data_IF_247797253287
#
_entry.id   IF_247797253287
#
_cell.length_a   1.000
_cell.length_b   1.000
_cell.length_c   1.000
_cell.angle_alpha   90.00
_cell.angle_beta   90.00
_cell.angle_gamma   90.00
#
_symmetry.space_group_name_H-M   'P 1'
#
loop_
_entity.id
_entity.type
_entity.pdbx_description
1 polymer ?
#
# COMPACT_ATOMS: atom_id res chain seq x y z
N UNK A 1 -3.24 0.65 16.13
CA UNK A 1 -2.50 0.81 15.52
C UNK A 1 -0.94 -0.26 15.68
N UNK A 2 -0.31 -1.04 15.58
CA UNK A 2 0.53 -1.66 15.76
C UNK A 2 1.75 -0.44 15.79
N UNK A 3 2.44 -0.49 16.82
CA UNK A 3 3.61 0.30 16.62
C UNK A 3 4.67 0.18 15.93
N UNK A 4 5.04 1.41 14.89
CA UNK A 4 5.62 1.22 13.53
C UNK A 4 6.83 0.20 13.31
N UNK A 5 7.46 -0.06 14.62
CA UNK A 5 8.65 -0.95 14.59
C UNK A 5 8.32 -2.14 15.15
N UNK A 6 6.90 -2.35 15.26
CA UNK A 6 6.70 -3.78 15.73
C UNK A 6 6.21 -4.72 14.03
N UNK A 7 7.08 -5.68 14.28
CA UNK A 7 6.47 -6.60 13.38
C UNK A 7 6.72 -8.17 14.09
N UNK A 8 5.14 -9.08 13.95
CA UNK A 8 4.69 -10.36 14.70
C UNK A 8 5.88 -11.28 14.15
N UNK A 9 6.11 -11.23 12.84
CA UNK A 9 7.13 -12.44 11.89
C UNK A 9 8.55 -11.76 11.72
N UNK A 10 8.74 -11.01 12.25
CA UNK A 10 10.76 -10.60 12.31
C UNK A 10 11.18 -11.61 13.49
N UNK A 11 12.16 -12.60 12.73
CA UNK A 11 13.05 -13.14 13.34
C UNK A 11 14.00 -12.67 14.36
N UNK A 12 14.59 -13.26 15.51
CA UNK A 12 15.21 -12.72 16.78
C UNK A 12 16.40 -12.15 16.52
N UNK A 13 16.78 -12.31 15.44
CA UNK A 13 18.41 -11.99 15.12
C UNK A 13 18.17 -10.53 14.38
N UNK A 14 17.28 -10.50 13.48
CA UNK A 14 17.07 -9.16 12.71
C UNK A 14 16.50 -7.73 14.04
N UNK A 15 15.93 -8.77 15.05
CA UNK A 15 15.03 -7.92 16.35
C UNK A 15 16.23 -7.08 16.78
N UNK A 16 17.21 -7.96 17.33
CA UNK A 16 18.62 -7.59 18.10
C UNK A 16 19.40 -6.43 16.98
N UNK A 17 19.58 -7.13 15.78
CA UNK A 17 20.58 -5.98 14.93
C UNK A 17 19.67 -4.51 14.99
N UNK A 18 17.99 -4.46 14.89
CA UNK A 18 17.52 -3.39 15.04
C UNK A 18 17.38 -2.55 15.94
N UNK A 19 17.35 -3.28 17.09
CA UNK A 19 17.60 -2.25 18.75
C UNK A 19 18.96 -2.14 18.98
N UNK A 20 19.84 -2.53 18.14
CA UNK A 20 21.16 -2.57 18.64
C UNK A 20 22.05 -1.49 17.61
N UNK A 21 23.65 -1.52 17.89
CA UNK A 21 24.64 -0.46 17.31
C UNK A 21 24.87 -1.19 16.17
N UNK A 22 24.21 -2.22 15.61
CA UNK A 22 24.23 -3.10 14.60
C UNK A 22 23.40 -2.55 13.26
N UNK A 23 22.55 -2.05 13.50
CA UNK A 23 21.62 -0.97 12.48
C UNK A 23 22.17 -0.69 11.58
N UNK A 24 23.54 0.18 12.04
CA UNK A 24 23.95 0.76 10.81
C UNK A 24 25.58 0.61 10.82
N UNK A 25 25.73 -0.92 10.81
CA UNK A 25 26.80 -2.18 10.44
C UNK A 25 26.75 -1.91 8.83
N UNK A 26 27.25 -1.41 8.07
CA UNK A 26 27.31 -1.86 6.59
C UNK A 26 27.12 -3.87 6.25
N UNK A 27 28.20 -4.68 7.20
CA UNK A 27 28.33 -5.58 7.13
C UNK A 27 26.39 -6.76 7.51
N UNK A 28 25.77 -5.60 7.97
CA UNK A 28 24.64 -6.39 8.30
C UNK A 28 23.50 -6.07 6.78
N UNK A 29 23.90 -5.58 5.94
CA UNK A 29 23.49 -5.46 4.54
C UNK A 29 23.25 -6.94 3.81
N UNK A 30 23.76 -7.40 4.08
CA UNK A 30 23.49 -8.47 3.16
C UNK A 30 22.80 -9.50 4.14
N UNK A 31 22.51 -9.90 5.65
CA UNK A 31 21.46 -10.36 6.48
C UNK A 31 20.04 -9.42 6.15
N UNK A 32 20.23 -8.35 6.00
CA UNK A 32 18.96 -7.48 5.51
C UNK A 32 18.35 -7.80 4.01
N UNK A 33 19.68 -8.27 3.19
CA UNK A 33 19.14 -8.10 1.87
C UNK A 33 18.33 -9.93 1.88
N UNK A 34 19.23 -10.73 2.52
CA UNK A 34 18.24 -11.96 2.24
C UNK A 34 17.29 -11.96 3.44
N UNK A 35 16.71 -11.23 4.23
CA UNK A 35 15.83 -11.21 5.10
C UNK A 35 14.63 -10.41 3.90
N UNK A 36 14.65 -9.35 2.97
CA UNK A 36 13.82 -8.71 2.30
C UNK A 36 13.28 -10.27 0.77
N UNK A 37 14.70 -11.04 1.04
CA UNK A 37 14.06 -11.96 0.21
C UNK A 37 12.96 -13.24 0.85
N UNK A 38 13.21 -13.57 1.82
CA UNK A 38 12.44 -13.94 2.58
C UNK A 38 11.32 -13.73 3.15
N UNK A 39 11.24 -12.03 3.32
CA UNK A 39 9.51 -11.80 3.14
C UNK A 39 9.00 -11.62 1.97
N UNK A 40 9.25 -11.79 0.85
CA UNK A 40 9.24 -12.21 -0.60
C UNK A 40 8.59 -13.57 -0.78
N UNK A 41 8.99 -14.53 -0.31
CA UNK A 41 8.86 -15.97 -0.23
C UNK A 41 7.81 -16.46 0.57
N UNK A 42 7.73 -15.79 1.74
CA UNK A 42 6.53 -15.94 3.21
C UNK A 42 5.88 -15.08 3.45
N UNK A 43 5.51 -13.98 2.15
CA UNK A 43 4.22 -13.42 1.93
C UNK A 43 4.02 -12.53 3.32
N UNK A 44 5.41 -12.10 3.55
CA UNK A 44 5.29 -10.99 4.76
C UNK A 44 5.80 -9.93 4.38
N UNK A 45 6.04 -8.89 5.31
CA UNK A 45 6.25 -7.43 5.39
C UNK A 45 7.00 -6.75 6.46
N UNK A 46 7.68 -6.31 6.90
CA UNK A 46 8.49 -5.57 8.17
C UNK A 46 8.83 -4.23 7.45
N UNK A 47 8.11 -3.40 7.18
CA UNK A 47 8.43 -2.23 6.87
C UNK A 47 9.67 -0.84 7.76
N UNK A 48 9.94 -1.62 9.23
CA UNK A 48 11.09 -1.09 9.98
C UNK A 48 12.27 -1.57 9.55
N UNK A 49 12.01 -3.18 8.94
CA UNK A 49 13.36 -3.73 9.01
C UNK A 49 13.48 -2.69 7.29
N UNK A 50 13.00 -2.65 6.37
CA UNK A 50 13.34 -2.36 5.18
C UNK A 50 13.72 -1.09 5.15
N UNK A 51 13.35 -0.34 6.01
CA UNK A 51 13.24 0.92 5.75
C UNK A 51 15.08 1.13 6.36
N UNK A 52 15.55 0.58 7.56
CA UNK A 52 16.90 0.40 7.96
C UNK A 52 17.75 -0.18 7.18
N UNK A 53 17.43 -0.84 5.90
CA UNK A 53 18.06 -1.58 4.89
C UNK A 53 18.27 -0.79 3.92
N UNK A 54 17.41 0.44 3.25
CA UNK A 54 17.67 1.40 2.40
C UNK A 54 18.05 2.74 3.43
N UNK A 55 18.20 2.70 4.33
CA UNK A 55 18.90 3.92 5.59
C UNK A 55 20.32 3.50 5.08
N UNK A 56 20.36 2.55 5.14
CA UNK A 56 22.20 1.71 5.04
C UNK A 56 22.68 2.09 3.40
N UNK A 57 22.01 1.89 2.24
CA UNK A 57 22.51 2.23 1.02
C UNK A 57 22.37 3.76 0.91
N UNK A 58 21.39 4.55 1.69
CA UNK A 58 21.42 5.66 1.46
C UNK A 58 23.05 6.73 2.42
N UNK A 59 23.49 5.94 3.56
CA UNK A 59 24.70 5.97 4.06
C UNK A 59 25.84 5.49 3.01
N UNK A 60 25.75 4.04 2.33
CA UNK A 60 26.68 3.24 1.80
C UNK A 60 26.24 3.31 0.50
N UNK A 61 25.98 4.33 -0.67
CA UNK A 61 25.96 4.08 -1.81
C UNK A 61 25.96 2.84 -2.55
N UNK A 62 27.58 2.12 -2.53
CA UNK A 62 28.41 1.63 -3.38
C UNK A 62 28.07 0.41 -2.85
N UNK A 63 26.76 -0.14 -2.09
CA UNK A 63 25.89 -1.27 -1.37
C UNK A 63 24.53 -1.32 -1.67
N UNK A 64 24.11 -0.22 -2.49
CA UNK A 64 22.97 0.05 -2.85
C UNK A 64 22.59 -1.81 -3.91
N UNK A 65 21.72 -2.66 -3.77
CA UNK A 65 21.15 -3.69 -4.57
C UNK A 65 19.73 -3.01 -5.20
N UNK A 66 20.31 -3.24 -6.26
CA UNK A 66 18.96 -2.66 -7.64
C UNK A 66 17.79 -3.73 -7.25
N UNK A 67 17.97 -4.76 -7.36
CA UNK A 67 16.95 -5.90 -7.16
C UNK A 67 16.24 -6.02 -5.71
N UNK A 68 16.81 -5.90 -4.64
CA UNK A 68 16.42 -5.69 -3.25
C UNK A 68 15.54 -4.32 -2.40
N UNK A 69 15.95 -3.48 -3.69
CA UNK A 69 15.67 -2.31 -3.78
C UNK A 69 14.21 -2.14 -4.13
N UNK A 70 13.58 -2.72 -5.63
CA UNK A 70 12.26 -2.83 -6.53
C UNK A 70 11.73 -4.20 -5.69
N UNK A 71 12.39 -4.80 -5.26
CA UNK A 71 11.78 -5.78 -4.54
C UNK A 71 10.62 -4.81 -2.78
N UNK A 72 11.90 -4.32 -2.02
CA UNK A 72 10.65 -3.67 -1.01
C UNK A 72 9.87 -2.74 -1.56
N UNK A 73 10.46 -2.29 -2.77
CA UNK A 73 9.25 -1.30 -3.19
C UNK A 73 7.87 -2.04 -3.96
N UNK A 74 7.84 -3.23 -4.60
CA UNK A 74 7.40 -4.34 -5.05
C UNK A 74 6.12 -4.85 -3.71
N UNK A 75 7.08 -5.24 -2.52
CA UNK A 75 6.68 -5.56 -1.34
C UNK A 75 5.78 -4.46 -0.86
N UNK A 76 6.35 -3.31 -0.85
CA UNK A 76 4.68 -1.95 -0.22
C UNK A 76 3.90 -1.96 -1.01
N UNK A 77 4.18 -2.13 -2.50
CA UNK A 77 2.63 -2.09 -2.91
C UNK A 77 1.57 -3.33 -2.60
N UNK A 78 2.34 -4.22 -1.58
CA UNK A 78 0.75 -5.37 -1.05
C UNK A 78 0.28 -4.86 0.26
N UNK A 79 0.31 -3.44 1.12
CA UNK A 79 0.13 -3.38 2.04
C UNK A 79 -0.66 -2.06 1.89
N UNK A 80 -0.70 -1.58 0.60
CA UNK A 80 -1.37 -0.67 0.59
C UNK A 80 -2.63 -0.44 0.80
N UNK A 81 -3.39 1.06 1.48
CA UNK A 81 -2.49 2.05 1.76
C UNK A 81 -1.87 2.08 2.97
N UNK A 82 -0.69 2.52 2.65
CA UNK A 82 0.18 2.57 3.57
C UNK A 82 1.28 3.23 3.40
N UNK A 83 2.08 4.13 4.12
CA UNK A 83 2.92 5.13 4.14
C UNK A 83 4.06 4.24 3.51
N UNK A 84 4.37 3.06 3.85
CA UNK A 84 5.58 2.34 3.28
C UNK A 84 6.18 2.68 1.48
N UNK A 85 5.52 2.77 0.76
CA UNK A 85 6.08 2.96 -0.36
C UNK A 85 6.38 4.20 -0.72
N UNK A 86 5.65 5.19 -0.19
CA UNK A 86 6.35 6.94 0.11
C UNK A 86 7.63 6.82 1.00
N UNK A 87 7.61 6.52 2.31
CA UNK A 87 8.89 6.43 2.85
C UNK A 87 10.26 5.22 2.04
N UNK A 88 9.97 4.30 1.58
CA UNK A 88 10.67 3.86 0.86
C UNK A 88 11.54 5.08 -0.10
N UNK A 89 10.70 5.61 -0.80
CA UNK A 89 10.89 6.19 -2.22
C UNK A 89 11.51 7.47 -1.25
N UNK A 90 11.45 8.09 -0.49
CA UNK A 90 11.98 9.27 0.17
C UNK A 90 13.38 8.65 0.84
N UNK A 91 14.19 7.85 1.24
CA UNK A 91 15.14 7.19 1.13
C UNK A 91 16.37 6.51 0.16
N UNK A 92 15.58 6.46 -0.69
CA UNK A 92 16.42 6.59 -2.40
C UNK A 92 16.74 7.66 -2.50
N UNK A 93 18.45 7.55 -3.46
CA UNK A 93 19.10 8.60 -4.30
C UNK A 93 17.82 9.47 -5.02
N UNK A 94 18.32 11.07 -4.74
CA UNK A 94 17.45 11.79 -5.56
C UNK A 94 17.65 11.91 -7.37
N UNK A 95 18.81 10.90 -7.59
CA UNK A 95 18.38 10.53 -9.17
C UNK A 95 17.26 9.63 -9.76
N UNK A 96 16.62 8.78 -8.58
CA UNK A 96 15.76 8.21 -9.10
C UNK A 96 14.40 8.58 -8.73
N UNK A 97 14.48 9.41 -8.51
CA UNK A 97 12.83 10.25 -8.48
C UNK A 97 11.90 10.03 -9.61
N UNK A 98 10.87 9.40 -9.46
CA UNK A 98 9.73 9.06 -10.67
C UNK A 98 9.64 10.20 -11.65
N UNK A 99 9.47 11.07 -10.96
CA UNK A 99 9.15 12.95 -11.96
C UNK A 99 10.09 13.17 -12.06
N UNK A 100 11.39 12.78 -12.29
CA UNK A 100 12.43 13.97 -12.48
C UNK A 100 12.52 13.42 -14.27
N UNK A 101 11.86 14.65 -15.10
CA UNK A 101 11.92 14.93 -16.13
C UNK A 101 13.42 14.89 -17.17
N UNK A 102 14.88 14.99 -16.46
CA UNK A 102 15.88 15.29 -16.45
C UNK A 102 16.85 14.59 -16.77
N UNK A 103 16.80 13.57 -16.29
CA UNK A 103 18.28 12.86 -16.09
C UNK A 103 18.61 11.78 -16.64
N UNK A 104 17.34 11.11 -17.69
CA UNK A 104 17.55 10.07 -17.64
C UNK A 104 18.73 9.74 -19.17
N UNK A 105 19.43 10.92 -20.28
CA UNK A 105 19.87 10.81 -21.48
C UNK A 105 21.57 11.05 -21.01
N UNK A 106 21.98 10.80 -19.73
CA UNK A 106 23.62 10.59 -19.63
C UNK A 106 24.10 10.02 -18.60
N UNK A 107 23.08 9.30 -17.98
CA UNK A 107 23.26 8.29 -17.32
C UNK A 107 23.03 6.51 -17.63
N UNK A 108 24.44 6.07 -16.47
CA UNK A 108 24.42 4.93 -17.34
C UNK A 108 23.40 3.78 -17.95
N UNK A 109 23.66 2.72 -18.72
CA UNK A 109 21.86 2.02 -19.13
C UNK A 109 21.75 1.34 -17.78
N UNK A 110 22.83 0.55 -16.82
CA UNK A 110 22.45 -0.16 -15.30
C UNK A 110 21.30 1.18 -14.53
N UNK A 111 21.41 2.12 -14.80
CA UNK A 111 21.32 3.50 -14.01
C UNK A 111 19.42 3.79 -13.90
N UNK A 112 19.29 3.75 -15.76
CA UNK A 112 18.21 4.25 -16.48
C UNK A 112 17.35 2.94 -16.63
N UNK A 113 17.53 1.31 -16.28
CA UNK A 113 16.55 0.52 -15.66
C UNK A 113 16.31 0.48 -14.64
N UNK A 114 17.15 0.46 -13.66
CA UNK A 114 16.61 1.17 -12.61
C UNK A 114 15.88 1.82 -11.94
N UNK A 115 15.99 3.72 -13.06
CA UNK A 115 14.93 4.57 -12.81
C UNK A 115 13.38 4.16 -13.43
N UNK A 116 13.44 3.61 -14.43
CA UNK A 116 12.65 3.15 -14.86
C UNK A 116 11.63 1.95 -14.00
N UNK A 117 12.07 0.94 -13.25
CA UNK A 117 11.63 0.49 -12.41
C UNK A 117 10.89 0.89 -11.20
N UNK A 118 11.82 2.21 -10.70
CA UNK A 118 11.17 2.81 -9.88
C UNK A 118 10.13 3.76 -10.31
N UNK A 119 9.97 3.86 -11.67
CA UNK A 119 8.78 5.27 -12.76
C UNK A 119 7.64 3.87 -12.18
N UNK A 120 7.69 2.63 -12.96
CA UNK A 120 6.83 2.08 -13.44
C UNK A 120 5.98 1.40 -11.96
N UNK A 121 7.02 1.14 -10.56
CA UNK A 121 6.32 0.89 -9.35
C UNK A 121 5.96 1.98 -8.81
N UNK A 122 5.93 2.97 -9.11
CA UNK A 122 5.78 4.57 -8.48
C UNK A 122 4.54 4.88 -9.04
N UNK A 123 3.87 4.42 -10.35
CA UNK A 123 2.87 4.12 -11.14
C UNK A 123 1.97 3.02 -10.55
N UNK A 124 2.63 2.11 -10.32
CA UNK A 124 1.25 1.34 -9.94
C UNK A 124 0.63 1.26 -8.96
N UNK A 125 1.63 2.22 -7.73
CA UNK A 125 1.56 2.22 -6.22
C UNK A 125 0.18 3.72 -6.34
N UNK A 126 0.33 4.38 -7.37
CA UNK A 126 -0.46 5.57 -7.30
C UNK A 126 -1.96 5.21 -8.00
N UNK A 127 -2.21 4.03 -8.71
CA UNK A 127 -3.46 3.45 -8.98
C UNK A 127 -3.74 2.99 -8.28
N UNK A 128 -2.84 2.38 -7.33
CA UNK A 128 -3.78 1.23 -5.93
C UNK A 128 -4.21 2.54 -5.14
N UNK A 129 -3.46 3.52 -4.72
CA UNK A 129 -3.50 4.40 -3.13
C UNK A 129 -4.98 5.32 -4.06
N UNK A 130 -5.20 5.39 -5.48
CA UNK A 130 -6.52 6.48 -6.00
C UNK A 130 -7.26 5.56 -6.42
N UNK A 131 -7.56 4.16 -5.51
CA UNK A 131 -8.30 2.68 -6.12
C UNK A 131 -8.81 2.53 -7.54
N UNK A 132 -7.97 2.76 -8.46
CA UNK A 132 -8.17 2.90 -9.94
C UNK A 132 -7.47 1.71 -10.36
N UNK A 133 -8.40 0.29 -9.08
CA UNK A 133 -8.39 -1.05 -9.33
C UNK A 133 -8.16 -1.48 -10.93
N UNK A 134 -8.81 -1.11 -11.40
CA UNK A 134 -8.74 -2.05 -13.25
C UNK A 134 -8.09 -1.31 -14.38
N UNK A 135 -7.81 0.29 -13.47
CA UNK A 135 -6.13 0.39 -14.41
C UNK A 135 -4.77 -0.04 -14.01
N UNK A 136 -5.29 -0.78 -12.85
CA UNK A 136 -3.68 -0.90 -12.21
C UNK A 136 -3.53 -2.69 -12.60
N UNK A 137 -4.54 -3.24 -12.82
CA UNK A 137 -4.52 -4.61 -13.59
C UNK A 137 -4.41 -4.59 -15.03
N UNK A 138 -4.95 -3.75 -15.52
CA UNK A 138 -4.53 -3.41 -17.02
C UNK A 138 -3.20 -2.50 -17.36
N UNK A 139 -2.62 -1.62 -16.49
CA UNK A 139 -1.48 -1.40 -16.46
C UNK A 139 -0.20 -3.06 -16.12
N UNK A 140 -0.56 -3.54 -14.83
CA UNK A 140 0.89 -4.39 -14.66
C UNK A 140 0.86 -5.34 -15.74
N UNK A 141 -0.73 -5.72 -16.34
CA UNK A 141 -0.52 -7.03 -17.01
C UNK A 141 -0.22 -5.91 -19.01
N UNK A 142 -0.11 -4.69 -19.49
CA UNK A 142 0.47 -4.15 -20.59
C UNK A 142 1.87 -4.93 -20.76
N UNK A 143 2.58 -4.22 -19.65
CA UNK A 143 4.11 -4.92 -20.16
C UNK A 143 4.92 -5.75 -19.61
N UNK A 144 5.43 -6.96 -20.23
CA UNK A 144 6.11 -7.78 -19.01
C UNK A 144 7.25 -6.84 -17.89
N UNK A 145 7.77 -5.76 -17.93
CA UNK A 145 8.72 -5.51 -17.31
C UNK A 145 7.92 -4.96 -15.83
N UNK A 146 6.95 -4.99 -16.17
CA UNK A 146 5.74 -4.96 -14.79
C UNK A 146 5.68 -6.39 -13.70
N UNK A 147 5.91 -7.59 -14.68
CA UNK A 147 5.47 -8.66 -14.61
C UNK A 147 6.83 -9.34 -13.90
N UNK A 148 7.79 -8.93 -14.38
CA UNK A 148 9.31 -8.85 -13.84
C UNK A 148 9.67 -8.42 -12.73
N UNK A 149 9.09 -6.90 -12.10
CA UNK A 149 9.48 -6.49 -11.52
C UNK A 149 8.48 -7.39 -9.85
N UNK A 150 7.47 -8.24 -10.33
CA UNK A 150 6.59 -8.28 -9.18
C UNK A 150 6.71 -9.81 -8.57
N UNK A 151 7.59 -10.73 -9.73
CA UNK A 151 8.18 -12.18 -10.32
C UNK A 151 8.44 -12.59 -8.55
N UNK A 152 9.13 -12.02 -8.33
CA UNK A 152 10.11 -12.44 -7.12
C UNK A 152 9.04 -12.54 -5.50
N UNK A 153 7.95 -11.69 -5.72
CA UNK A 153 6.89 -11.61 -4.80
C UNK A 153 5.81 -12.81 -4.81
N UNK A 154 6.27 -13.70 -4.12
CA UNK A 154 5.36 -15.01 -4.22
C UNK A 154 3.78 -14.35 -3.13
N UNK A 155 3.07 -14.88 -4.47
CA UNK A 155 1.45 -14.59 -4.63
C UNK A 155 1.39 -12.81 -4.71
N UNK A 156 2.12 -12.06 -5.19
CA UNK A 156 2.10 -10.62 -5.59
C UNK A 156 0.16 -10.41 -5.57
N UNK A 157 -0.07 -10.72 -6.87
CA UNK A 157 -1.47 -10.73 -7.16
C UNK A 157 -2.53 -10.68 -5.96
N UNK A 158 -2.17 -12.20 -5.52
CA UNK A 158 -3.17 -12.50 -4.63
C UNK A 158 -2.92 -11.65 -2.96
N UNK A 159 -2.02 -10.89 -2.95
CA UNK A 159 -1.85 -10.10 -1.63
C UNK A 159 -2.54 -8.54 -1.58
N UNK A 160 -2.45 -8.22 -3.37
CA UNK A 160 -2.95 -7.32 -3.85
C UNK A 160 -5.01 -7.07 -3.33
N UNK A 161 -5.03 -8.37 -4.46
CA UNK A 161 -6.69 -9.15 -4.33
C UNK A 161 -7.09 -8.83 -2.50
N UNK A 162 -6.76 -9.51 -1.47
CA UNK A 162 -6.94 -9.68 -0.51
C UNK A 162 -6.83 -8.49 0.09
N UNK A 163 -6.03 -6.86 -0.12
CA UNK A 163 -5.73 -5.78 0.17
C UNK A 163 -6.93 -5.14 -0.21
N UNK A 164 -7.12 -5.12 -1.63
CA UNK A 164 -8.55 -4.45 -2.29
C UNK A 164 -10.15 -5.01 -1.53
N UNK A 165 -10.07 -6.14 -1.39
CA UNK A 165 -10.89 -6.74 -0.51
C UNK A 165 -11.26 -6.25 1.10
N UNK A 166 -9.96 -6.12 1.30
CA UNK A 166 -10.22 -5.47 3.10
C UNK A 166 -10.73 -3.66 2.61
N UNK A 167 -10.48 -3.14 2.00
CA UNK A 167 -10.53 -1.72 1.64
C UNK A 167 -11.70 -1.38 1.27
N UNK A 168 -12.62 -2.31 0.48
CA UNK A 168 -13.55 -2.33 -0.17
C UNK A 168 -14.52 -2.88 1.34
N UNK A 169 -14.28 -3.84 1.96
CA UNK A 169 -14.92 -4.32 3.01
C UNK A 169 -15.17 -3.23 4.32
N UNK A 170 -13.96 -2.39 4.43
CA UNK A 170 -14.76 -0.94 4.54
C UNK A 170 -15.23 -0.03 4.29
N UNK A 171 -15.23 0.64 2.84
CA UNK A 171 -16.34 1.31 2.36
C UNK A 171 -17.53 1.28 1.98
N UNK A 172 -17.70 -0.27 1.87
CA UNK A 172 -18.84 -0.67 1.10
C UNK A 172 -19.88 -1.58 1.84
N UNK A 173 -21.30 -1.76 1.50
CA UNK A 173 -21.84 -2.62 2.55
C UNK A 173 -22.41 -3.63 1.25
N UNK A 174 -22.80 -2.78 0.07
CA UNK A 174 -23.09 -3.46 -0.84
C UNK A 174 -22.68 -3.34 -1.74
N UNK A 175 -22.35 -4.50 -3.51
CA UNK A 175 -21.20 -3.74 -4.00
C UNK A 175 -22.11 -4.83 -5.61
N UNK A 176 -21.76 -4.49 -6.40
CA UNK A 176 -22.20 -5.10 -7.80
C UNK A 176 -21.30 -5.66 -8.19
N UNK A 177 -21.91 -7.66 -8.26
CA UNK A 177 -20.47 -8.19 -8.51
C UNK A 177 -19.81 -8.42 -9.75
N UNK A 178 -19.93 -7.11 -10.56
CA UNK A 178 -19.72 -6.92 -12.12
C UNK A 178 -18.57 -5.74 -11.62
N UNK A 179 -18.49 -5.10 -10.49
CA UNK A 179 -17.80 -4.01 -10.39
C UNK A 179 -16.47 -4.61 -9.32
N UNK A 180 -17.03 -5.68 -8.63
CA UNK A 180 -15.67 -6.05 -7.81
C UNK A 180 -14.93 -6.97 -8.58
N UNK A 181 -15.41 -7.75 -9.58
CA UNK A 181 -15.08 -8.41 -10.38
C UNK A 181 -14.00 -8.14 -11.29
N UNK A 182 -14.09 -6.38 -11.89
CA UNK A 182 -13.14 -6.27 -12.54
C UNK A 182 -12.51 -5.22 -11.66
N UNK A 183 -12.65 -5.46 -10.24
CA UNK A 183 -11.37 -4.37 -9.28
C UNK A 183 -10.74 -5.61 -8.85
N UNK A 184 -10.89 -7.07 -9.04
CA UNK A 184 -10.26 -8.25 -8.41
C UNK A 184 -9.35 -8.94 -9.74
N UNK A 185 -9.92 -8.20 -10.80
CA UNK A 185 -9.20 -9.40 -12.07
C UNK A 185 -9.96 -10.34 -12.11
N UNK A 186 -10.92 -11.12 -12.05
CA UNK A 186 -11.57 -12.27 -11.95
C UNK A 186 -12.79 -12.31 -12.66
N UNK A 187 -11.68 -13.29 -13.73
CA UNK A 187 -12.91 -13.77 -14.91
C UNK A 187 -13.95 -15.25 -14.51
N UNK A 188 -15.28 -14.54 -14.14
CA UNK A 188 -16.03 -15.45 -13.65
C UNK A 188 -17.06 -15.36 -12.04
N UNK A 189 -18.15 -15.58 -12.37
CA UNK A 189 -18.54 -15.80 -11.10
C UNK A 189 -18.31 -16.41 -10.25
N UNK A 190 -18.11 -17.80 -10.48
CA UNK A 190 -17.56 -18.85 -9.41
C UNK A 190 -15.95 -18.63 -8.62
N UNK A 191 -15.43 -18.12 -9.42
CA UNK A 191 -14.09 -17.63 -8.88
C UNK A 191 -14.03 -16.40 -8.36
N UNK A 192 -15.03 -15.60 -8.10
CA UNK A 192 -15.44 -14.03 -7.22
C UNK A 192 -15.83 -14.67 -6.23
N UNK A 193 -17.07 -15.58 -6.49
CA UNK A 193 -17.85 -16.41 -5.02
C UNK A 193 -16.49 -17.05 -4.29
N UNK A 194 -15.92 -18.24 -4.91
CA UNK A 194 -14.81 -18.75 -3.79
C UNK A 194 -14.01 -17.54 -3.13
N UNK A 195 -13.69 -16.66 -3.80
CA UNK A 195 -12.94 -15.82 -3.61
C UNK A 195 -13.43 -15.10 -2.32
N UNK A 196 -14.48 -14.76 -2.41
CA UNK A 196 -15.64 -13.95 -1.52
C UNK A 196 -16.06 -14.66 -0.28
N UNK A 197 -16.25 -15.62 -0.51
CA UNK A 197 -16.46 -16.58 0.37
C UNK A 197 -15.46 -17.10 1.39
N UNK A 198 -14.60 -17.70 0.59
CA UNK A 198 -12.82 -18.29 1.53
C UNK A 198 -12.83 -17.09 1.69
N UNK A 199 -11.89 -16.19 1.11
CA UNK A 199 -11.17 -15.18 1.69
C UNK A 199 -11.82 -13.93 2.97
N UNK A 200 -12.77 -13.28 2.10
CA UNK A 200 -13.61 -12.76 2.72
C UNK A 200 -14.43 -12.68 3.65
N UNK A 201 -15.44 -13.96 3.58
CA UNK A 201 -16.56 -14.16 4.51
C UNK A 201 -17.28 -13.59 4.28
N UNK A 202 -17.98 -12.85 2.93
CA UNK A 202 -18.63 -12.09 2.17
C UNK A 202 -20.24 -12.88 2.00
N UNK A 203 -21.43 -12.46 1.87
CA UNK A 203 -22.65 -13.14 1.42
C UNK A 203 -23.03 -12.67 -0.22
N UNK A 204 -23.23 -13.76 -1.38
CA UNK A 204 -23.24 -12.95 -2.68
C UNK A 204 -24.93 -13.17 -2.99
N UNK A 205 -25.85 -12.61 -2.54
CA UNK A 205 -26.82 -12.68 -3.17
C UNK A 205 -26.89 -12.74 -4.79
N UNK A 206 -27.81 -13.87 -5.07
CA UNK A 206 -28.61 -14.14 -6.22
C UNK A 206 -29.56 -14.04 -6.52
N UNK A 207 -30.36 -13.11 -5.74
CA UNK A 207 -32.38 -12.80 -5.70
C UNK A 207 -32.32 -12.46 -7.10
N UNK A 208 -31.14 -11.72 -8.15
CA UNK A 208 -31.97 -10.92 -9.25
C UNK A 208 -31.66 -11.55 -10.53
N UNK A 209 -30.73 -12.68 -10.54
CA UNK A 209 -30.20 -13.40 -11.57
C UNK A 209 -28.77 -14.30 -11.38
N UNK A 210 -28.73 -15.33 -12.15
CA UNK A 210 -27.15 -15.67 -12.34
C UNK A 210 -26.12 -14.76 -12.96
N UNK A 211 -26.40 -14.04 -13.29
CA UNK A 211 -25.22 -13.00 -13.99
C UNK A 211 -24.78 -12.42 -13.23
N UNK A 212 -23.40 -11.88 -13.69
CA UNK A 212 -22.33 -11.14 -12.84
C UNK A 212 -22.50 -9.48 -12.65
N UNK A 213 -23.57 -9.05 -13.69
CA UNK A 213 -24.75 -8.01 -13.71
C UNK A 213 -25.44 -8.22 -12.43
N UNK A 214 -25.95 -9.28 -11.99
CA UNK A 214 -27.21 -9.06 -11.60
C UNK A 214 -27.09 -9.68 -10.21
N UNK A 215 -25.52 -10.01 -9.66
CA UNK A 215 -25.03 -10.86 -8.52
C UNK A 215 -24.91 -9.29 -7.98
N UNK A 216 -25.65 -9.49 -6.33
CA UNK A 216 -24.96 -8.15 -5.52
C UNK A 216 -24.41 -9.14 -4.51
N UNK A 217 -23.25 -8.10 -3.69
CA UNK A 217 -22.42 -9.14 -3.10
C UNK A 217 -22.23 -7.87 -1.63
N UNK A 218 -23.46 -8.67 -0.65
CA UNK A 218 -23.52 -8.10 0.71
C UNK A 218 -21.91 -8.19 1.73
N UNK A 219 -21.22 -7.03 2.24
CA UNK A 219 -20.48 -6.98 2.85
C UNK A 219 -20.98 -6.68 4.57
N UNK A 220 -20.62 -7.88 5.18
CA UNK A 220 -20.72 -7.77 6.78
C UNK A 220 -20.41 -6.26 7.42
N UNK A 221 -21.29 -5.98 8.21
CA UNK A 221 -21.01 -5.06 8.97
C UNK A 221 -20.02 -4.36 10.08
N UNK A 222 -19.10 -3.72 9.52
CA UNK A 222 -17.89 -3.36 10.83
C UNK A 222 -18.63 -2.24 10.87
N UNK A 223 -17.16 -1.76 11.98
CA UNK A 223 -17.00 -0.35 12.86
C UNK A 223 -16.65 0.65 11.70
N UNK A 224 -16.57 0.46 10.67
CA UNK A 224 -15.77 1.06 9.70
C UNK A 224 -17.42 1.82 8.92
N UNK A 225 -17.93 0.10 9.07
CA UNK A 225 -18.80 0.71 7.45
C UNK A 225 -20.12 0.94 8.28
N UNK A 226 -20.48 1.18 9.70
CA UNK A 226 -21.83 1.13 9.82
C UNK A 226 -21.84 2.87 10.33
N UNK A 227 -22.68 2.82 9.09
CA UNK A 227 -23.43 4.67 9.00
C UNK A 227 -23.71 4.86 10.62
N UNK A 228 -23.17 5.84 11.21
CA UNK A 228 -23.11 6.48 13.05
C UNK A 228 -23.52 7.75 12.20
N UNK A 229 -25.04 7.83 12.53
CA UNK A 229 -25.25 9.76 12.27
C UNK A 229 -24.68 10.48 13.65
N UNK A 230 -23.39 11.23 13.46
CA UNK A 230 -23.40 11.54 14.34
C UNK A 230 -23.54 13.26 14.17
N UNK A 231 -24.50 13.49 15.43
CA UNK A 231 -25.16 14.63 15.91
C UNK A 231 -24.31 15.37 16.60
N UNK A 232 -23.17 16.19 15.87
CA UNK A 232 -21.97 17.24 16.42
C UNK A 232 -22.92 17.97 17.07
N UNK A 233 -23.85 18.31 18.43
CA UNK A 233 -23.97 19.20 18.51
C UNK A 233 -23.54 20.16 19.47
N UNK A 234 -22.67 21.27 18.78
CA UNK A 234 -21.49 22.28 19.79
C UNK A 234 -22.61 23.32 20.43
N UNK A 235 -22.70 22.63 22.36
CA UNK A 235 -23.25 23.73 22.77
C UNK A 235 -22.77 24.93 23.14
N UNK A 236 -23.38 26.03 22.19
CA UNK A 236 -21.92 27.40 22.10
C UNK A 236 -22.88 28.24 23.06
N UNK A 237 -22.76 28.38 24.53
CA UNK A 237 -22.99 29.16 25.36
C UNK A 237 -22.78 30.79 24.93
N UNK A 238 -23.59 31.22 25.48
CA UNK A 238 -23.57 32.58 24.99
C UNK A 238 -22.04 33.48 25.62
N UNK A 239 -21.67 33.08 26.77
CA UNK A 239 -20.53 33.41 27.39
C UNK A 239 -19.10 33.50 25.95
N UNK A 240 -19.61 32.16 25.66
CA UNK A 240 -18.54 31.81 24.62
C UNK A 240 -18.40 32.96 23.36
N UNK A 241 -19.61 34.10 23.12
CA UNK A 241 -19.54 34.98 22.40
C UNK A 241 -19.23 36.12 23.01
N UNK A 242 -18.57 36.37 24.21
CA UNK A 242 -18.53 37.28 25.13
C UNK A 242 -17.88 38.55 24.59
N UNK A 243 -16.30 37.87 23.77
CA UNK A 243 -15.47 38.78 22.98
C UNK A 243 -15.93 39.61 21.98
N UNK A 244 -16.54 38.96 21.16
CA UNK A 244 -17.02 39.34 20.03
C UNK A 244 -18.70 40.27 20.82
N UNK A 245 -19.14 39.81 21.30
CA UNK A 245 -19.93 40.82 21.90
C UNK A 245 -19.92 42.62 22.61
N UNK A 246 -18.69 42.17 23.40
CA UNK A 246 -17.89 42.96 23.93
C UNK A 246 -17.02 43.89 22.91
N UNK A 247 -16.49 43.34 21.94
CA UNK A 247 -15.88 44.08 20.89
C UNK A 247 -16.81 45.28 19.55
N UNK A 248 -17.92 44.25 19.63
CA UNK A 248 -19.01 44.83 18.68
C UNK A 248 -19.68 46.36 19.93
N UNK A 249 -19.63 46.32 21.51
CA UNK A 249 -20.20 47.03 22.25
C UNK A 249 -18.92 48.54 22.17
N UNK A 250 -17.53 48.31 22.09
CA UNK A 250 -16.43 48.71 22.44
C UNK A 250 -16.00 49.85 21.03
N UNK A 251 -16.87 49.36 19.66
CA UNK A 251 -16.46 50.40 18.55
C UNK A 251 -17.73 51.18 18.51
N UNK A 252 -17.21 52.52 18.86
CA UNK A 252 -17.99 53.38 18.58
C UNK A 252 -18.78 53.75 16.91
N UNK A 253 -19.94 54.37 16.70
CA UNK A 253 -20.91 54.11 16.03
C UNK A 253 -20.19 55.93 15.19
#
# INVERSE_FOLDING_TARGET
MAAFDKCKTRPQHIDVILNGLDRYNPETTTIFQEYVVQQCEDRTFDCYANLALLKLYQFNPHLLHTETTTNILAKALTVFPSPAFSLALALLPAYTQPFSASTSSSLPMQTSDFIESIQKLARLNTLLESAQYTLFWSTLNSDDLYADLVADVAGFEELVRVRIAVEVGKAFREIGADVLAQWLDLNGLEALEKFVVDVCGWEVDKSAGSDLTSAVIRVPKNKENEARGEIKGEKVGIEMFGRVLRRGLEQPA
#
